data_IF_077909877814
#
_entry.id   IF_077909877814
#
_cell.length_a   1.000
_cell.length_b   1.000
_cell.length_c   1.000
_cell.angle_alpha   90.00
_cell.angle_beta   90.00
_cell.angle_gamma   90.00
#
_symmetry.space_group_name_H-M   'P 1'
#
loop_
_entity.id
_entity.type
_entity.pdbx_description
1 polymer ?
#
# COMPACT_ATOMS: atom_id res chain seq x y z
N UNK A 1 9.31 -11.73 14.21
CA UNK A 1 9.25 -10.08 14.02
C UNK A 1 10.10 -9.77 12.97
N UNK A 2 10.19 -8.62 11.94
CA UNK A 2 11.64 -8.23 11.22
C UNK A 2 12.62 -7.73 12.53
N UNK A 3 12.11 -7.01 13.58
CA UNK A 3 12.78 -6.36 14.51
C UNK A 3 14.05 -7.53 15.00
N UNK A 4 13.58 -8.71 15.18
CA UNK A 4 14.12 -9.88 15.74
C UNK A 4 15.03 -10.56 14.43
N UNK A 5 14.55 -10.50 13.48
CA UNK A 5 15.76 -10.66 12.17
C UNK A 5 16.90 -9.79 11.97
N UNK A 6 17.17 -8.50 12.78
CA UNK A 6 17.72 -7.27 12.61
C UNK A 6 19.07 -7.93 13.51
N UNK A 7 18.86 -8.83 14.52
CA UNK A 7 19.72 -8.73 15.29
C UNK A 7 20.37 -7.16 16.43
N UNK A 8 19.39 -6.69 16.09
CA UNK A 8 20.06 -5.50 16.99
C UNK A 8 19.72 -5.49 18.66
N UNK A 9 20.43 -5.23 19.13
CA UNK A 9 20.28 -5.26 21.13
C UNK A 9 20.00 -3.97 21.35
N UNK A 10 19.37 -3.12 22.49
CA UNK A 10 19.31 -1.94 23.33
C UNK A 10 20.41 -1.19 23.25
N UNK A 11 21.66 -1.74 22.73
CA UNK A 11 23.08 -0.89 22.47
C UNK A 11 22.80 -0.33 21.66
N UNK A 12 21.93 -0.67 20.37
CA UNK A 12 22.61 -0.31 19.05
C UNK A 12 21.31 0.85 18.89
N UNK A 13 20.27 1.25 19.46
CA UNK A 13 19.21 2.19 19.09
C UNK A 13 18.42 2.62 20.22
N UNK A 14 18.50 2.60 21.88
CA UNK A 14 18.32 3.15 22.82
C UNK A 14 19.03 4.33 23.31
N UNK A 15 18.54 5.51 23.77
CA UNK A 15 18.74 6.23 24.40
C UNK A 15 19.37 5.91 25.65
N UNK A 16 18.48 5.10 26.85
CA UNK A 16 19.26 4.73 27.81
C UNK A 16 19.12 3.40 27.61
N UNK A 17 19.27 2.43 27.97
CA UNK A 17 19.37 1.17 28.12
C UNK A 17 18.91 0.53 29.54
N UNK A 18 17.67 -0.48 29.57
CA UNK A 18 16.95 -1.04 30.17
C UNK A 18 17.73 -2.50 30.39
N UNK A 19 17.80 -3.11 31.63
CA UNK A 19 18.45 -4.77 31.46
C UNK A 19 16.68 -5.40 31.66
N UNK A 20 15.96 -4.33 32.56
CA UNK A 20 14.54 -5.38 32.87
C UNK A 20 13.45 -4.67 32.93
N UNK A 21 12.24 -5.05 33.15
CA UNK A 21 10.75 -4.03 33.14
C UNK A 21 10.36 -3.23 32.36
N UNK A 22 10.17 -2.18 32.76
CA UNK A 22 8.86 -0.95 31.89
C UNK A 22 9.79 -0.69 30.89
N UNK A 23 11.02 -0.10 31.05
CA UNK A 23 11.95 0.62 30.17
C UNK A 23 12.50 -0.42 28.84
N UNK A 24 12.69 -1.24 29.27
CA UNK A 24 13.00 -2.61 28.42
C UNK A 24 12.26 -2.78 27.30
N UNK A 25 11.10 -2.93 27.81
CA UNK A 25 9.58 -3.18 27.16
C UNK A 25 9.18 -2.32 26.11
N UNK A 26 9.25 -0.80 26.98
CA UNK A 26 9.14 0.61 25.88
C UNK A 26 10.13 0.63 24.93
N UNK A 27 11.62 0.50 25.07
CA UNK A 27 12.43 0.62 23.71
C UNK A 27 12.25 -0.19 22.87
N UNK A 28 11.69 -1.52 23.28
CA UNK A 28 11.41 -2.55 22.22
C UNK A 28 10.33 -2.67 21.55
N UNK A 29 9.56 -1.50 22.16
CA UNK A 29 7.90 -1.65 21.40
C UNK A 29 8.33 -0.32 20.72
N UNK A 30 9.16 1.17 20.86
CA UNK A 30 8.76 2.22 20.22
C UNK A 30 10.01 2.42 19.11
N UNK A 31 10.95 0.91 19.55
CA UNK A 31 11.91 0.31 18.24
C UNK A 31 11.15 -0.04 17.16
N UNK A 32 10.16 -1.04 17.56
CA UNK A 32 9.25 -2.23 16.89
C UNK A 32 8.52 -0.98 15.91
N UNK A 33 7.65 0.06 16.48
CA UNK A 33 6.76 0.68 15.51
C UNK A 33 7.55 1.67 15.00
N UNK A 34 8.83 2.20 15.16
CA UNK A 34 9.76 3.16 14.30
C UNK A 34 10.06 1.97 12.80
N UNK A 35 10.08 1.18 12.75
CA UNK A 35 11.03 -0.21 11.73
C UNK A 35 9.12 -0.49 11.36
N UNK A 36 8.42 -0.79 11.84
CA UNK A 36 7.09 -0.87 11.05
C UNK A 36 6.69 0.50 10.42
N UNK A 37 6.98 1.44 10.73
CA UNK A 37 6.62 2.89 10.06
C UNK A 37 7.19 3.00 9.10
N UNK A 38 9.06 2.59 9.12
CA UNK A 38 9.43 3.06 8.02
C UNK A 38 9.57 1.51 7.18
N UNK A 39 8.91 0.77 6.79
CA UNK A 39 8.61 -0.25 6.33
C UNK A 39 7.48 -0.16 5.46
N UNK A 40 6.36 0.71 6.08
CA UNK A 40 5.39 1.02 5.27
C UNK A 40 5.61 2.20 4.51
N UNK A 41 6.81 3.52 4.91
CA UNK A 41 7.06 4.00 4.11
C UNK A 41 7.95 3.56 3.13
N UNK A 42 8.75 2.66 2.98
CA UNK A 42 8.97 2.20 1.77
C UNK A 42 8.30 1.72 0.80
N UNK A 43 7.00 0.71 1.32
CA UNK A 43 6.13 0.25 0.08
C UNK A 43 5.77 1.66 -0.90
N UNK A 44 5.73 2.89 -0.45
CA UNK A 44 5.73 3.79 -1.54
C UNK A 44 6.66 3.41 -2.97
N UNK A 45 6.04 4.41 -3.93
CA UNK A 45 6.72 4.10 -5.19
C UNK A 45 7.38 5.67 -4.65
N UNK A 46 8.57 5.35 -4.22
CA UNK A 46 9.67 6.40 -4.52
C UNK A 46 10.14 6.67 -5.69
N UNK A 47 10.20 8.72 -6.11
CA UNK A 47 10.92 9.20 -7.08
C UNK A 47 12.60 8.61 -6.82
N UNK A 48 13.05 8.49 -5.80
CA UNK A 48 14.62 7.93 -5.37
C UNK A 48 14.96 7.26 -6.28
N UNK A 49 15.97 7.87 -7.65
CA UNK A 49 17.03 7.51 -8.59
C UNK A 49 17.79 6.63 -7.47
N UNK A 50 18.14 7.67 -6.83
CA UNK A 50 20.17 6.96 -5.47
C UNK A 50 19.28 5.75 -4.67
N UNK A 51 17.82 5.80 -4.58
CA UNK A 51 17.82 4.69 -3.40
C UNK A 51 16.20 3.77 -3.89
N UNK A 52 16.80 2.51 -4.48
CA UNK A 52 15.28 2.08 -4.68
C UNK A 52 15.13 1.24 -3.23
N UNK A 53 13.47 0.97 -3.47
CA UNK A 53 12.54 0.38 -2.83
C UNK A 53 12.90 -0.98 -2.36
N UNK A 54 12.45 -1.74 -1.16
CA UNK A 54 12.90 -3.09 -1.44
C UNK A 54 12.22 -4.10 -2.53
N UNK A 55 11.35 -3.39 -2.76
CA UNK A 55 10.53 -3.95 -4.17
C UNK A 55 11.05 -3.74 -5.46
N UNK A 56 11.98 -2.40 -5.66
CA UNK A 56 12.37 -2.16 -6.52
C UNK A 56 13.72 -3.49 -6.51
N UNK A 57 15.14 -3.76 -5.54
CA UNK A 57 15.89 -4.43 -5.17
C UNK A 57 15.46 -5.76 -5.27
N UNK A 58 14.11 -6.06 -5.48
CA UNK A 58 13.74 -7.76 -5.79
C UNK A 58 14.06 -8.10 -4.48
N UNK A 59 13.71 -7.84 -3.02
CA UNK A 59 14.13 -8.16 -1.89
C UNK A 59 12.66 -8.63 -1.06
N UNK A 60 11.43 -7.80 -1.98
CA UNK A 60 10.52 -7.85 -1.44
C UNK A 60 9.24 -8.39 -2.36
N UNK A 61 8.04 -8.90 -2.62
CA UNK A 61 7.25 -9.43 -3.47
C UNK A 61 6.26 -9.63 -2.73
N UNK A 62 5.27 -8.61 -3.04
CA UNK A 62 3.73 -8.42 -2.05
C UNK A 62 2.82 -8.89 -2.78
N UNK A 63 2.60 -9.88 -2.38
CA UNK A 63 1.05 -10.38 -2.66
C UNK A 63 -0.50 -9.99 -1.92
N UNK A 64 -1.38 -10.35 -2.43
CA UNK A 64 -2.51 -9.91 -1.38
C UNK A 64 -3.17 -11.33 -1.21
N UNK A 65 -3.69 -11.68 -0.19
CA UNK A 65 -3.84 -12.81 0.39
C UNK A 65 -5.30 -13.62 -0.47
N UNK A 66 -5.43 -14.59 -0.71
CA UNK A 66 -6.43 -15.10 -1.62
C UNK A 66 -7.14 -14.59 -2.90
N UNK A 67 -6.43 -13.72 -2.82
CA UNK A 67 -6.68 -12.44 -4.42
C UNK A 67 -7.39 -13.63 -5.73
N UNK A 68 -6.56 -14.30 -5.89
CA UNK A 68 -7.11 -15.33 -6.92
C UNK A 68 -7.94 -16.43 -7.21
N UNK A 69 -8.54 -16.77 -6.19
CA UNK A 69 -9.84 -17.25 -5.13
C UNK A 69 -11.04 -16.48 -5.95
N UNK A 70 -10.88 -15.38 -5.50
CA UNK A 70 -11.78 -14.24 -5.87
C UNK A 70 -11.84 -14.07 -7.40
N UNK A 71 -10.68 -13.23 -7.98
CA UNK A 71 -11.02 -13.55 -9.19
C UNK A 71 -11.68 -14.79 -10.21
N UNK A 72 -11.67 -15.78 -9.60
CA UNK A 72 -12.79 -17.66 -10.28
C UNK A 72 -13.84 -17.50 -9.56
N UNK A 73 -14.06 -16.77 -8.64
CA UNK A 73 -15.45 -16.54 -7.90
C UNK A 73 -16.59 -15.94 -8.72
N UNK A 74 -17.70 -16.96 -9.85
CA UNK A 74 -18.70 -16.55 -10.46
C UNK A 74 -19.67 -15.19 -9.77
N UNK A 75 -19.90 -15.98 -8.26
CA UNK A 75 -20.92 -15.22 -8.05
C UNK A 75 -20.58 -13.69 -7.65
N UNK A 76 -19.68 -13.76 -6.96
CA UNK A 76 -19.18 -11.95 -6.79
C UNK A 76 -18.92 -10.79 -7.98
N UNK A 77 -18.87 -11.43 -8.96
CA UNK A 77 -18.71 -10.98 -10.40
C UNK A 77 -20.10 -10.73 -10.47
N UNK A 78 -21.22 -11.42 -10.41
CA UNK A 78 -22.47 -11.14 -10.46
C UNK A 78 -23.28 -10.06 -9.86
N UNK A 79 -22.91 -9.91 -8.28
CA UNK A 79 -23.15 -9.43 -8.01
C UNK A 79 -23.22 -7.96 -8.10
N UNK A 80 -21.71 -7.40 -8.49
CA UNK A 80 -21.23 -6.13 -8.99
C UNK A 80 -21.18 -6.16 -10.32
N UNK A 81 -21.97 -6.12 -11.33
CA UNK A 81 -21.76 -6.59 -12.63
C UNK A 81 -21.32 -5.54 -13.66
N UNK A 82 -20.09 -5.54 -14.51
CA UNK A 82 -19.60 -4.60 -15.16
C UNK A 82 -19.02 -5.77 -16.69
N UNK A 83 -20.03 -5.32 -17.75
CA UNK A 83 -19.51 -5.90 -19.28
C UNK A 83 -17.82 -6.56 -19.24
N UNK A 84 -17.20 -5.35 -19.22
CA UNK A 84 -15.84 -5.98 -18.62
C UNK A 84 -15.08 -6.89 -18.06
N UNK A 85 -15.82 -6.86 -16.53
CA UNK A 85 -15.56 -7.69 -15.54
C UNK A 85 -16.24 -9.22 -16.12
N UNK A 86 -17.40 -9.05 -16.50
CA UNK A 86 -17.88 -10.47 -16.79
C UNK A 86 -17.23 -11.07 -18.04
N UNK A 87 -17.11 -10.31 -18.60
CA UNK A 87 -16.26 -11.15 -20.02
C UNK A 87 -14.80 -11.26 -19.96
N UNK A 88 -14.20 -10.54 -18.64
CA UNK A 88 -12.71 -10.75 -18.34
C UNK A 88 -12.38 -12.43 -18.11
N UNK A 89 -11.40 -12.53 -18.17
CA UNK A 89 -10.83 -13.86 -17.63
C UNK A 89 -10.19 -13.71 -16.41
N UNK A 90 -9.75 -14.90 -15.34
CA UNK A 90 -9.43 -14.58 -14.20
C UNK A 90 -8.54 -14.25 -14.12
N UNK A 91 -7.33 -14.38 -14.77
CA UNK A 91 -6.07 -13.95 -15.16
C UNK A 91 -5.88 -11.97 -15.21
N UNK A 92 -6.72 -11.64 -16.20
CA UNK A 92 -6.78 -10.56 -16.36
C UNK A 92 -7.65 -9.53 -15.26
N UNK A 93 -9.00 -10.23 -14.54
CA UNK A 93 -9.14 -9.79 -13.43
C UNK A 93 -8.36 -9.70 -12.20
N UNK A 94 -7.53 -10.85 -11.83
CA UNK A 94 -6.28 -10.80 -11.36
C UNK A 94 -5.15 -9.58 -11.30
N UNK A 95 -4.67 -9.50 -12.35
CA UNK A 95 -4.08 -8.40 -13.03
C UNK A 95 -4.38 -7.04 -12.65
N UNK A 96 -6.04 -7.30 -13.12
CA UNK A 96 -6.38 -5.61 -12.74
C UNK A 96 -6.66 -5.39 -11.46
N UNK A 97 -6.67 -6.27 -10.38
CA UNK A 97 -7.03 -6.41 -9.17
C UNK A 97 -6.19 -5.91 -8.10
N UNK A 98 -5.06 -6.14 -8.49
CA UNK A 98 -3.22 -6.49 -8.15
C UNK A 98 -2.68 -5.20 -8.62
N UNK A 99 -3.02 -4.65 -9.76
CA UNK A 99 -2.67 -3.59 -10.19
C UNK A 99 -3.62 -2.00 -9.38
N UNK A 100 -4.28 -2.09 -9.15
CA UNK A 100 -5.55 -1.75 -8.14
C UNK A 100 -4.87 -0.93 -6.63
N UNK A 101 -4.85 -2.40 -6.29
CA UNK A 101 -4.02 -2.80 -5.01
C UNK A 101 -2.77 -2.24 -4.72
N UNK A 102 -1.90 -2.26 -5.99
CA UNK A 102 -0.83 -1.84 -5.57
C UNK A 102 -0.75 -0.65 -6.10
N UNK A 103 -1.36 0.25 -6.82
CA UNK A 103 -1.29 1.70 -6.94
C UNK A 103 -1.69 2.33 -5.40
N UNK A 104 -3.32 1.84 -5.11
CA UNK A 104 -3.23 2.28 -3.53
C UNK A 104 -2.33 2.42 -2.29
N UNK A 105 -1.50 1.08 -2.70
CA UNK A 105 -0.54 1.17 -1.56
C UNK A 105 1.24 1.84 -1.97
N UNK A 106 1.17 1.90 -3.16
CA UNK A 106 2.35 2.92 -3.79
C UNK A 106 1.63 4.33 -3.16
N UNK A 107 0.65 4.92 -3.18
CA UNK A 107 -0.27 6.08 -2.66
C UNK A 107 -0.39 6.34 -1.87
N UNK A 108 0.48 5.00 -0.70
CA UNK A 108 -0.37 4.88 0.64
C UNK A 108 -1.73 5.63 1.46
N UNK A 109 -2.59 4.71 0.32
CA UNK A 109 -4.08 4.58 0.40
C UNK A 109 -3.96 3.60 1.37
N UNK A 110 -3.50 3.43 2.37
CA UNK A 110 -3.84 2.27 3.40
C UNK A 110 -4.07 2.21 4.87
N UNK A 111 -4.79 1.57 5.26
CA UNK A 111 -5.45 1.53 6.92
C UNK A 111 -4.29 0.55 7.28
N UNK A 112 -3.49 1.69 7.81
CA UNK A 112 -2.27 1.28 8.71
C UNK A 112 -2.43 2.08 9.42
N UNK A 113 -2.53 1.75 10.73
CA UNK A 113 -2.85 2.53 12.32
C UNK A 113 -1.54 3.21 12.53
N UNK A 114 -0.40 3.22 12.41
CA UNK A 114 0.85 3.91 12.67
C UNK A 114 1.49 4.96 11.63
N UNK A 115 0.24 4.57 10.29
CA UNK A 115 0.85 5.81 9.33
C UNK A 115 -0.79 6.67 9.46
N UNK A 116 -1.59 6.54 10.29
CA UNK A 116 -2.90 7.54 10.80
C UNK A 116 -2.20 8.34 11.50
N UNK A 117 -3.00 10.12 10.71
CA UNK A 117 -2.57 11.06 11.56
C UNK A 117 -2.11 11.28 13.34
N UNK A 118 -3.23 10.68 13.87
CA UNK A 118 -3.41 10.58 15.27
C UNK A 118 -2.64 9.69 15.69
N UNK A 119 -1.71 8.81 14.98
CA UNK A 119 -0.96 7.79 15.56
C UNK A 119 0.53 8.68 15.45
N UNK A 120 0.77 9.01 14.40
CA UNK A 120 1.99 9.72 14.04
C UNK A 120 2.53 10.78 15.12
N UNK A 121 1.76 11.40 15.68
CA UNK A 121 2.82 12.31 16.82
C UNK A 121 2.81 11.62 17.89
N UNK A 122 2.38 10.31 18.03
CA UNK A 122 2.08 9.54 19.42
C UNK A 122 3.52 8.82 18.58
N UNK A 123 3.81 8.11 17.84
CA UNK A 123 4.94 7.75 17.43
C UNK A 123 6.38 9.01 17.81
N UNK A 124 6.52 10.16 17.06
CA UNK A 124 7.39 11.06 16.80
C UNK A 124 8.07 11.09 18.49
N UNK A 125 7.64 11.40 19.45
CA UNK A 125 7.14 11.90 20.73
C UNK A 125 7.98 10.50 21.04
N UNK A 126 7.22 9.49 21.01
CA UNK A 126 7.88 8.37 21.98
C UNK A 126 9.43 8.19 21.23
N UNK A 127 9.56 7.66 19.75
CA UNK A 127 11.17 7.69 19.16
C UNK A 127 12.05 9.03 19.95
N UNK A 128 11.26 10.20 19.96
CA UNK A 128 12.06 10.90 20.58
C UNK A 128 13.03 10.98 21.87
N UNK A 129 11.77 10.40 23.17
CA UNK A 129 12.46 9.82 24.18
C UNK A 129 13.35 8.57 24.32
N UNK A 130 12.84 7.73 24.07
CA UNK A 130 13.41 6.25 24.03
C UNK A 130 14.43 5.89 23.02
N UNK A 131 14.59 6.43 21.99
CA UNK A 131 15.87 6.12 21.18
C UNK A 131 16.67 7.07 20.75
N UNK A 132 18.30 6.54 20.81
CA UNK A 132 19.24 7.52 20.23
C UNK A 132 19.22 8.07 19.19
N UNK A 133 20.00 9.32 19.10
CA UNK A 133 19.99 10.21 18.22
C UNK A 133 20.18 9.54 16.75
N UNK A 134 21.11 8.09 16.33
CA UNK A 134 20.90 7.82 15.32
C UNK A 134 19.64 7.22 14.64
N UNK A 135 18.27 7.15 15.39
CA UNK A 135 16.97 6.44 15.02
C UNK A 135 15.86 7.39 15.52
N UNK A 136 16.39 8.70 15.80
CA UNK A 136 15.49 9.57 16.07
C UNK A 136 14.86 10.03 14.48
N UNK A 137 13.86 10.52 14.57
CA UNK A 137 13.45 11.09 12.98
C UNK A 137 14.32 12.80 13.29
N UNK A 138 14.90 13.11 11.95
CA UNK A 138 15.62 14.59 11.80
C UNK A 138 14.11 15.98 12.32
N UNK A 139 14.81 17.21 12.69
CA UNK A 139 14.07 17.96 12.59
C UNK A 139 13.10 18.36 11.51
N UNK A 140 13.77 18.64 10.47
CA UNK A 140 13.02 18.97 9.39
C UNK A 140 11.89 17.50 8.78
N UNK A 141 12.55 16.70 9.07
CA UNK A 141 11.88 15.13 8.56
C UNK A 141 10.34 15.33 8.69
N UNK A 142 9.60 15.29 7.47
CA UNK A 142 7.74 15.26 7.55
C UNK A 142 7.76 13.53 7.44
N UNK A 143 7.06 13.08 8.18
CA UNK A 143 6.30 11.77 7.91
C UNK A 143 5.38 12.13 7.30
N UNK A 144 5.25 10.93 6.55
CA UNK A 144 4.13 10.73 5.20
C UNK A 144 3.08 9.90 6.27
N UNK A 145 2.01 10.38 6.14
CA UNK A 145 0.56 9.88 6.17
C UNK A 145 -0.33 8.83 5.78
N UNK A 146 -1.03 7.85 6.18
CA UNK A 146 -1.96 7.28 5.59
C UNK A 146 -2.61 8.79 4.46
N UNK A 147 -3.26 8.44 3.27
CA UNK A 147 -4.26 8.80 2.57
C UNK A 147 -5.39 7.98 2.55
N UNK A 148 -6.55 8.96 2.33
CA UNK A 148 -7.98 8.13 1.84
C UNK A 148 -7.84 8.20 -0.01
N UNK A 149 -8.01 7.32 -0.63
CA UNK A 149 -8.80 7.05 -1.87
C UNK A 149 -10.43 7.57 -2.30
N UNK A 150 -10.47 8.34 -3.33
CA UNK A 150 -12.04 8.52 -3.92
C UNK A 150 -12.51 9.34 -5.62
N UNK A 151 -13.20 8.47 -5.70
CA UNK A 151 -13.78 9.01 -6.75
C UNK A 151 -14.52 10.50 -6.93
N UNK A 152 -14.44 11.16 -6.25
CA UNK A 152 -14.85 12.61 -6.25
C UNK A 152 -14.19 13.26 -6.97
N UNK A 153 -14.78 13.89 -7.81
CA UNK A 153 -14.20 14.98 -8.85
C UNK A 153 -14.17 16.21 -8.30
N UNK A 154 -13.54 16.99 -7.25
CA UNK A 154 -13.29 17.93 -6.71
C UNK A 154 -12.53 18.45 -6.15
N UNK A 155 -11.88 20.06 -6.23
CA UNK A 155 -11.58 21.36 -5.62
C UNK A 155 -11.09 20.77 -3.80
N UNK A 156 -11.44 19.28 -3.21
CA UNK A 156 -10.72 19.25 -2.18
C UNK A 156 -9.83 19.99 -1.60
N UNK A 157 -9.56 20.96 -0.96
CA UNK A 157 -8.30 21.65 -0.63
C UNK A 157 -7.51 20.81 0.33
N UNK A 158 -7.85 19.75 0.91
CA UNK A 158 -7.05 19.00 1.27
C UNK A 158 -6.04 18.40 -0.12
N UNK A 159 -4.69 18.64 0.30
CA UNK A 159 -3.39 17.70 -1.07
C UNK A 159 -3.35 16.19 -0.12
N UNK A 160 -4.08 15.82 0.45
CA UNK A 160 -3.94 14.30 1.41
C UNK A 160 -4.98 13.31 0.05
N UNK A 161 -5.90 13.44 -0.77
CA UNK A 161 -5.95 12.21 -1.19
C UNK A 161 -5.72 11.31 -2.71
N UNK A 162 -5.99 10.37 -2.56
CA UNK A 162 -5.83 9.69 -4.38
C UNK A 162 -6.62 9.80 -4.56
N UNK A 163 -6.65 10.33 -5.86
CA UNK A 163 -7.63 10.49 -6.94
C UNK A 163 -7.96 9.24 -7.97
N UNK A 164 -8.99 8.61 -7.87
CA UNK A 164 -9.10 7.25 -8.74
C UNK A 164 -10.02 7.77 -9.83
N UNK A 165 -9.69 9.14 -10.53
CA UNK A 165 -10.56 9.82 -11.64
C UNK A 165 -9.65 8.81 -13.24
N UNK A 166 -10.92 8.62 -14.40
CA UNK A 166 -10.70 7.84 -15.82
C UNK A 166 -9.23 8.69 -16.23
N UNK A 167 -8.90 9.81 -16.19
CA UNK A 167 -7.77 10.39 -16.16
C UNK A 167 -6.10 10.16 -15.59
N UNK A 168 -6.66 9.56 -14.43
CA UNK A 168 -5.48 9.02 -13.41
C UNK A 168 -4.45 8.37 -13.93
N UNK A 169 -3.62 7.52 -13.64
CA UNK A 169 -2.79 6.58 -13.95
C UNK A 169 -3.45 4.87 -13.98
N UNK A 170 -4.00 5.24 -12.54
CA UNK A 170 -4.99 3.62 -12.84
C UNK A 170 -6.39 4.04 -13.39
N UNK A 171 -6.74 5.10 -13.72
CA UNK A 171 -8.13 5.11 -15.17
C UNK A 171 -7.60 4.61 -15.98
N UNK A 172 -6.41 5.31 -16.85
CA UNK A 172 -5.83 5.08 -17.89
C UNK A 172 -5.10 3.80 -17.92
N UNK A 173 -5.01 3.09 -17.01
CA UNK A 173 -4.59 1.37 -17.31
C UNK A 173 -5.82 0.48 -17.69
N UNK A 174 -6.93 1.01 -16.68
CA UNK A 174 -8.45 0.12 -16.57
C UNK A 174 -9.19 0.68 -17.78
N UNK A 175 -8.89 1.77 -18.87
CA UNK A 175 -9.52 2.11 -19.47
C UNK A 175 -9.08 1.51 -20.81
N UNK A 176 -7.01 1.13 -20.98
CA UNK A 176 -6.63 -0.01 -21.71
C UNK A 176 -6.98 -0.91 -22.25
N UNK A 177 -7.66 -0.71 -23.59
CA UNK A 177 -8.18 -2.01 -24.46
C UNK A 177 -7.66 -1.80 -25.51
N UNK A 178 -7.24 -0.58 -26.25
CA UNK A 178 -6.64 -0.90 -27.41
C UNK A 178 -5.91 0.37 -27.76
N UNK A 179 -5.35 1.31 -26.72
CA UNK A 179 -4.49 2.66 -26.67
C UNK A 179 -3.09 2.51 -26.56
N UNK A 180 -2.05 1.49 -27.50
CA UNK A 180 -0.99 2.18 -27.95
C UNK A 180 -0.25 1.65 -28.59
N UNK A 181 0.18 2.12 -30.52
CA UNK A 181 0.41 1.90 -31.74
C UNK A 181 1.46 0.43 -31.76
N UNK A 182 2.25 0.11 -30.35
CA UNK A 182 2.57 -0.73 -30.23
C UNK A 182 2.54 -1.71 -29.40
N UNK A 183 2.55 -3.06 -29.19
CA UNK A 183 2.12 -4.21 -27.82
C UNK A 183 3.22 -3.95 -27.15
N UNK A 184 1.86 -3.00 -25.87
CA UNK A 184 2.79 -2.70 -24.68
C UNK A 184 2.14 -4.08 -24.20
N UNK A 185 2.75 -5.25 -23.47
CA UNK A 185 1.99 -6.54 -22.88
C UNK A 185 1.00 -5.90 -21.82
N UNK A 186 1.27 -5.26 -21.26
CA UNK A 186 0.16 -4.72 -20.12
C UNK A 186 -1.20 -3.97 -20.48
N UNK A 187 -2.61 -5.04 -20.85
CA UNK A 187 -3.78 -4.71 -21.04
C UNK A 187 -4.67 -4.98 -20.50
N UNK A 188 -4.87 -4.21 -19.94
CA UNK A 188 -5.86 -4.52 -18.71
C UNK A 188 -7.09 -5.82 -18.72
N UNK A 189 -7.36 -5.69 -20.54
CA UNK A 189 -8.65 -6.31 -20.67
C UNK A 189 -8.18 -6.59 -22.28
N UNK A 190 -8.33 -7.85 -22.74
CA UNK A 190 -8.74 -8.66 -23.88
C UNK A 190 -10.16 -8.38 -24.28
N UNK A 191 -11.27 -8.37 -24.10
CA UNK A 191 -12.13 -7.98 -24.22
C UNK A 191 -12.87 -6.67 -24.29
N UNK A 192 -12.09 -5.35 -23.96
CA UNK A 192 -12.28 -4.12 -24.41
C UNK A 192 -11.98 -3.46 -26.01
N UNK A 193 -12.99 -3.58 -26.69
CA UNK A 193 -12.71 -3.35 -28.08
C UNK A 193 -13.02 -1.76 -28.26
N UNK A 194 -14.10 -1.26 -27.39
CA UNK A 194 -13.54 0.23 -27.51
C UNK A 194 -13.17 0.93 -26.16
N UNK A 195 -12.68 2.37 -26.26
CA UNK A 195 -12.08 3.15 -25.10
C UNK A 195 -13.96 3.41 -23.97
N UNK A 196 -13.78 3.13 -22.77
CA UNK A 196 -14.99 3.37 -22.12
C UNK A 196 -14.71 4.62 -22.31
N UNK A 197 -16.11 5.28 -21.98
CA UNK A 197 -16.87 6.76 -21.44
C UNK A 197 -16.53 7.02 -19.65
N UNK A 198 -16.86 8.06 -19.75
CA UNK A 198 -16.71 8.62 -17.96
C UNK A 198 -17.59 7.53 -16.96
N UNK A 199 -18.95 7.74 -17.42
CA UNK A 199 -19.92 6.95 -16.47
C UNK A 199 -19.79 5.26 -16.44
N UNK A 200 -19.35 4.71 -17.86
CA UNK A 200 -18.72 3.42 -17.85
C UNK A 200 -17.38 3.21 -16.84
N UNK A 201 -16.31 3.96 -17.11
CA UNK A 201 -15.28 3.93 -16.36
C UNK A 201 -15.99 3.81 -14.50
N UNK A 202 -16.54 4.80 -14.11
CA UNK A 202 -17.43 4.89 -12.80
C UNK A 202 -18.00 3.84 -12.44
N UNK A 203 -18.63 3.40 -13.43
CA UNK A 203 -19.39 2.22 -13.06
C UNK A 203 -18.59 0.75 -12.40
N UNK A 204 -17.44 0.92 -14.06
CA UNK A 204 -16.15 -0.69 -13.83
C UNK A 204 -15.29 -0.35 -12.36
N UNK A 205 -14.90 0.59 -11.65
CA UNK A 205 -14.25 1.35 -10.43
C UNK A 205 -14.79 0.87 -9.63
N UNK A 206 -16.42 1.68 -9.22
CA UNK A 206 -17.18 1.21 -8.34
C UNK A 206 -17.60 0.04 -8.13
N UNK A 207 -17.50 -1.18 -8.84
CA UNK A 207 -17.58 -2.49 -9.48
C UNK A 207 -16.43 -3.25 -8.78
N UNK A 208 -15.40 -2.73 -9.28
CA UNK A 208 -13.99 -3.12 -8.77
C UNK A 208 -13.78 -2.78 -6.68
N UNK A 209 -14.38 -1.80 -6.33
CA UNK A 209 -14.20 -1.28 -5.37
C UNK A 209 -15.30 -2.01 -4.49
N UNK A 210 -16.34 -2.28 -4.87
CA UNK A 210 -17.29 -3.26 -3.98
C UNK A 210 -16.96 -4.67 -4.09
N UNK A 211 -16.49 -5.50 -5.05
CA UNK A 211 -15.73 -6.78 -5.16
C UNK A 211 -14.67 -6.82 -4.01
N UNK A 212 -13.84 -5.86 -4.25
CA UNK A 212 -12.49 -5.82 -2.98
C UNK A 212 -12.55 -5.42 -1.66
N UNK A 213 -13.96 -4.63 -1.26
CA UNK A 213 -14.59 -4.18 -0.31
C UNK A 213 -15.31 -5.85 0.30
N UNK A 214 -16.29 -6.36 -0.50
CA UNK A 214 -16.78 -7.73 -0.46
C UNK A 214 -15.55 -9.17 0.38
N UNK A 215 -14.41 -8.84 -0.31
CA UNK A 215 -13.35 -9.44 -0.62
C UNK A 215 -12.61 -9.41 0.86
N UNK A 216 -12.93 -8.04 1.29
CA UNK A 216 -11.96 -7.86 2.86
C UNK A 216 -10.60 -7.01 2.63
N UNK A 217 -10.22 -6.43 0.88
CA UNK A 217 -9.18 -5.81 0.92
C UNK A 217 -9.45 -4.66 1.66
N UNK A 218 -10.29 -3.70 0.80
CA UNK A 218 -10.80 -2.18 1.28
C UNK A 218 -11.18 -2.39 2.47
N UNK A 219 -10.95 -0.98 3.23
CA UNK A 219 -11.86 -0.59 4.45
C UNK A 219 -12.33 0.89 3.37
N UNK A 220 -13.92 1.18 4.03
CA UNK A 220 -14.24 2.51 3.84
C UNK A 220 -15.10 3.33 4.65
N UNK A 221 -15.01 4.67 4.50
CA UNK A 221 -15.30 5.69 5.75
C UNK A 221 -16.82 5.89 5.11
N UNK A 222 -17.45 6.87 6.54
CA UNK A 222 -18.87 7.27 5.75
C UNK A 222 -18.82 8.38 5.24
N UNK A 223 -17.52 8.47 3.85
CA UNK A 223 -17.56 9.43 3.05
C UNK A 223 -17.45 8.72 1.89
N UNK A 224 -17.53 7.62 1.63
CA UNK A 224 -17.51 6.49 0.35
C UNK A 224 -15.85 6.19 0.21
N UNK A 225 -14.63 7.12 1.27
CA UNK A 225 -13.62 6.73 0.85
C UNK A 225 -12.89 5.47 1.30
N UNK A 226 -12.27 5.34 0.46
CA UNK A 226 -11.36 3.97 0.93
C UNK A 226 -9.81 3.94 1.25
N UNK A 227 -9.27 2.69 1.78
CA UNK A 227 -7.90 2.49 2.17
C UNK A 227 -7.81 0.86 1.97
N UNK A 228 -6.60 0.60 1.37
CA UNK A 228 -6.50 -0.82 1.26
C UNK A 228 -5.81 -1.42 3.30
N UNK A 229 -6.23 -2.37 3.49
CA UNK A 229 -6.33 -3.06 4.42
C UNK A 229 -4.92 -3.65 4.73
N UNK A 230 -4.13 -2.83 5.56
CA UNK A 230 -2.94 -3.65 5.54
C UNK A 230 -3.04 -5.54 5.98
N UNK A 231 -3.58 -5.66 6.46
CA UNK A 231 -3.51 -7.28 7.19
C UNK A 231 -4.43 -8.82 6.03
N UNK A 232 -4.34 -7.45 4.43
CA UNK A 232 -4.54 -8.08 3.88
C UNK A 232 -3.15 -8.83 2.88
N UNK A 233 -2.43 -7.75 2.61
CA UNK A 233 -0.78 -8.10 2.28
C UNK A 233 -0.10 -9.11 2.59
N UNK A 234 0.25 -10.51 1.61
CA UNK A 234 1.23 -10.88 2.08
C UNK A 234 2.60 -11.22 1.36
N UNK A 235 3.88 -11.31 2.22
CA UNK A 235 5.17 -11.38 1.79
C UNK A 235 5.42 -12.57 1.53
N UNK A 236 5.72 -12.75 0.11
CA UNK A 236 6.07 -14.18 -0.52
C UNK A 236 7.47 -14.11 0.02
N UNK A 237 8.25 -13.60 -0.26
CA UNK A 237 9.54 -13.49 0.01
C UNK A 237 10.27 -12.41 0.72
N UNK A 238 11.29 -12.40 2.03
CA UNK A 238 12.21 -11.77 2.72
C UNK A 238 13.63 -12.15 1.75
N UNK A 239 14.64 -11.61 1.02
CA UNK A 239 15.57 -12.17 0.38
C UNK A 239 16.72 -11.90 1.73
N UNK A 240 17.05 -12.88 2.42
CA UNK A 240 18.34 -13.16 3.87
C UNK A 240 19.01 -11.44 3.61
N UNK A 241 19.31 -11.03 2.36
CA UNK A 241 20.41 -9.96 2.17
C UNK A 241 19.54 -8.45 2.62
N UNK A 242 18.12 -9.05 3.47
CA UNK A 242 17.57 -7.58 3.69
C UNK A 242 19.00 -7.42 5.21
N UNK A 243 18.55 -8.31 6.40
CA UNK A 243 19.45 -8.51 7.79
C UNK A 243 20.88 -7.59 7.07
N UNK A 244 21.89 -7.84 6.15
CA UNK A 244 22.89 -7.36 6.07
C UNK A 244 22.78 -5.78 5.80
N UNK A 245 22.04 -5.37 5.15
CA UNK A 245 21.47 -3.92 4.60
C UNK A 245 21.34 -2.95 6.20
N UNK A 246 20.54 -3.39 6.84
CA UNK A 246 20.14 -3.08 7.65
C UNK A 246 21.52 -2.77 8.98
N UNK A 247 22.86 -3.33 8.97
CA UNK A 247 23.79 -3.74 9.58
C UNK A 247 24.47 -2.35 8.93
N UNK A 248 24.49 -2.08 8.22
CA UNK A 248 26.02 -1.07 7.13
C UNK A 248 25.40 0.08 7.40
N UNK A 249 23.97 0.61 7.11
CA UNK A 249 23.57 1.99 7.16
C UNK A 249 23.14 2.47 8.88
#
# INVERSE_FOLDING_TARGET
MVVQQMGLSQSDYAQQQAEFGIGKKRNEEVFQQLIEYRLYEDLRRGWRIVQPNLEQCGLLEIEYDDLENICRNHTIWQKYPHQVLLGATAPEKYTALKTFLDYLRKQLAIDAELLQPEHLDKLKRNVAQALNDKWKFDYEERLHQARWATLEAGNNKGKSKVKLTSRGTIGRFLKSGLLRRQAKPDRAWSNLTTPLTEPEYQNLINSIINTLRDGGYLKQNNKGEIQLRIDSLSVKQICKKLVGIIKTG
#
